data_IF_887125595642
#
_entry.id   IF_887125595642
#
_cell.length_a   1.000
_cell.length_b   1.000
_cell.length_c   1.000
_cell.angle_alpha   90.00
_cell.angle_beta   90.00
_cell.angle_gamma   90.00
#
_symmetry.space_group_name_H-M   'P 1'
#
loop_
_entity.id
_entity.type
_entity.pdbx_description
1 polymer ?
#
# COMPACT_ATOMS: atom_id res chain seq x y z
N UNK A 1 -12.57 -15.19 -0.49
CA UNK A 1 -12.93 -13.76 -0.28
C UNK A 1 -12.91 -12.74 -1.24
N UNK A 2 -14.09 -11.77 -1.73
CA UNK A 2 -13.65 -10.79 -2.63
C UNK A 2 -12.91 -9.75 -2.25
N UNK A 3 -12.18 -9.29 -2.82
CA UNK A 3 -11.02 -8.27 -2.82
C UNK A 3 -12.10 -6.73 -2.58
N UNK A 4 -12.04 -6.42 -1.07
CA UNK A 4 -12.48 -5.05 -1.08
C UNK A 4 -12.07 -4.09 -1.75
N UNK A 5 -12.99 -3.11 -2.43
CA UNK A 5 -12.58 -2.27 -2.91
C UNK A 5 -13.26 -0.48 -1.87
N UNK A 6 -12.24 0.42 -1.63
CA UNK A 6 -12.48 1.13 -0.57
C UNK A 6 -13.12 2.29 -1.91
N UNK A 7 -13.94 3.05 -1.75
CA UNK A 7 -15.06 3.78 -1.97
C UNK A 7 -15.11 5.16 -1.39
N UNK A 8 -14.33 6.49 -2.35
CA UNK A 8 -14.63 8.08 -1.48
C UNK A 8 -15.63 8.67 -2.29
N UNK A 9 -16.67 9.23 -1.89
CA UNK A 9 -17.71 10.11 -2.92
C UNK A 9 -17.53 11.69 -2.48
N UNK A 10 -17.17 12.49 -2.69
CA UNK A 10 -16.65 13.96 -2.49
C UNK A 10 -18.26 14.34 -3.27
N UNK A 11 -19.33 14.95 -2.18
CA UNK A 11 -20.63 15.43 -2.68
C UNK A 11 -20.20 16.72 -2.61
N UNK A 12 -21.13 17.61 -4.11
CA UNK A 12 -20.67 19.30 -4.23
C UNK A 12 -22.04 19.59 -4.46
N UNK A 13 -22.93 20.53 -3.91
CA UNK A 13 -23.99 20.92 -4.75
C UNK A 13 -24.39 21.80 -3.38
N UNK A 14 -25.83 21.97 -3.72
CA UNK A 14 -26.64 22.70 -2.32
C UNK A 14 -27.04 21.73 -1.55
N UNK A 15 -27.03 22.15 -0.12
CA UNK A 15 -26.77 21.33 0.70
C UNK A 15 -28.06 21.00 1.12
N UNK A 16 -29.18 21.67 1.12
CA UNK A 16 -30.53 20.90 1.16
C UNK A 16 -30.72 19.70 0.26
N UNK A 17 -30.65 19.66 -0.98
CA UNK A 17 -30.49 18.73 -2.05
C UNK A 17 -29.57 17.32 -1.70
N UNK A 18 -28.48 17.50 -1.03
CA UNK A 18 -27.15 16.92 -0.68
C UNK A 18 -27.92 16.04 0.32
N UNK A 19 -28.82 16.57 1.26
CA UNK A 19 -29.42 15.98 2.65
C UNK A 19 -30.69 15.58 2.20
N UNK A 20 -31.18 15.55 1.33
CA UNK A 20 -32.29 14.92 0.49
C UNK A 20 -32.11 13.71 -0.34
N UNK A 21 -30.89 13.98 -0.68
CA UNK A 21 -30.38 12.68 -1.76
C UNK A 21 -30.08 11.55 -0.11
N UNK A 22 -29.21 11.84 0.50
CA UNK A 22 -28.83 11.28 1.68
C UNK A 22 -30.22 10.15 1.97
N UNK A 23 -31.04 10.96 2.75
CA UNK A 23 -32.13 10.18 2.87
C UNK A 23 -32.73 9.39 1.68
N UNK A 24 -32.92 9.75 0.86
CA UNK A 24 -33.16 8.84 -0.22
C UNK A 24 -32.82 7.53 -0.36
N UNK A 25 -31.84 7.47 -0.80
CA UNK A 25 -30.62 6.61 -1.30
C UNK A 25 -29.78 5.74 0.15
N UNK A 26 -30.24 6.15 1.23
CA UNK A 26 -29.80 5.56 2.30
C UNK A 26 -30.03 4.11 2.64
N UNK A 27 -29.22 3.60 3.67
CA UNK A 27 -29.58 1.84 3.46
C UNK A 27 -30.63 1.77 4.78
N UNK A 28 -31.55 0.69 4.68
CA UNK A 28 -32.81 1.12 5.68
C UNK A 28 -31.68 0.55 7.42
N UNK A 29 -30.74 -0.24 7.72
CA UNK A 29 -29.64 -0.68 8.53
C UNK A 29 -29.21 0.27 9.10
N UNK A 30 -28.70 0.99 8.51
CA UNK A 30 -27.02 2.06 8.78
C UNK A 30 -27.52 4.00 8.60
N UNK A 31 -28.71 3.75 7.80
CA UNK A 31 -29.34 5.07 7.68
C UNK A 31 -28.65 6.10 7.08
N UNK A 32 -28.85 7.27 7.81
CA UNK A 32 -28.51 8.30 6.69
C UNK A 32 -27.09 8.54 6.55
N UNK A 33 -26.28 8.62 5.49
CA UNK A 33 -24.71 8.30 4.99
C UNK A 33 -24.16 7.03 4.50
N UNK A 34 -25.34 5.84 4.48
CA UNK A 34 -25.57 4.75 3.71
C UNK A 34 -25.60 4.83 2.10
N UNK A 35 -24.84 4.07 1.35
CA UNK A 35 -25.56 3.89 0.05
C UNK A 35 -26.54 2.45 -0.40
N UNK A 36 -27.74 2.86 -0.93
CA UNK A 36 -28.47 1.48 -0.71
C UNK A 36 -28.56 1.02 -2.68
N UNK A 37 -27.42 0.55 -3.76
CA UNK A 37 -28.09 0.68 -5.11
C UNK A 37 -29.52 -0.08 -5.21
N UNK A 38 -30.01 -0.62 -4.45
CA UNK A 38 -31.30 -0.78 -4.86
C UNK A 38 -32.07 0.26 -5.14
N UNK A 39 -32.10 1.47 -4.30
CA UNK A 39 -32.45 2.71 -4.29
C UNK A 39 -32.20 3.56 -5.44
N UNK A 40 -31.33 3.23 -6.17
CA UNK A 40 -30.60 3.91 -7.75
C UNK A 40 -30.85 3.03 -8.80
N UNK A 41 -30.28 1.75 -8.64
CA UNK A 41 -30.68 0.85 -10.08
C UNK A 41 -31.16 -0.18 -9.44
N UNK A 42 -33.01 -0.33 -9.16
CA UNK A 42 -33.24 -1.30 -8.32
C UNK A 42 -33.43 -3.02 -9.29
N UNK A 43 -32.91 -4.03 -8.52
CA UNK A 43 -32.61 -4.93 -9.09
C UNK A 43 -34.22 -5.70 -8.68
N UNK A 44 -34.45 -6.74 -9.92
CA UNK A 44 -35.84 -7.57 -10.21
C UNK A 44 -35.80 -8.70 -9.24
N UNK A 45 -36.84 -8.92 -8.55
CA UNK A 45 -36.99 -10.00 -7.58
C UNK A 45 -36.75 -11.48 -8.25
N UNK A 46 -36.88 -11.80 -9.82
CA UNK A 46 -37.04 -13.29 -10.32
C UNK A 46 -35.32 -13.15 -11.06
N UNK A 47 -34.16 -12.40 -10.92
CA UNK A 47 -32.78 -12.81 -11.49
C UNK A 47 -32.18 -13.43 -10.87
N UNK A 48 -31.46 -13.95 -11.24
CA UNK A 48 -29.68 -14.62 -10.43
C UNK A 48 -28.83 -12.81 -9.95
N UNK A 49 -28.76 -12.81 -8.95
CA UNK A 49 -28.74 -11.52 -8.03
C UNK A 49 -26.84 -11.05 -8.57
N UNK A 50 -26.21 -12.33 -8.40
CA UNK A 50 -24.82 -12.68 -8.62
C UNK A 50 -24.42 -11.63 -10.25
N UNK A 51 -24.89 -12.21 -11.16
CA UNK A 51 -24.80 -11.87 -12.50
C UNK A 51 -25.46 -10.84 -12.92
N UNK A 52 -26.43 -10.27 -12.07
CA UNK A 52 -27.35 -8.95 -12.45
C UNK A 52 -26.61 -7.77 -11.64
N UNK A 53 -26.08 -8.00 -10.40
CA UNK A 53 -25.17 -7.10 -9.65
C UNK A 53 -24.11 -6.55 -10.92
N UNK A 54 -23.13 -7.85 -10.80
CA UNK A 54 -22.23 -7.46 -11.87
C UNK A 54 -22.45 -6.50 -12.87
N UNK A 55 -23.53 -6.60 -13.64
CA UNK A 55 -23.77 -6.35 -15.22
C UNK A 55 -24.53 -5.18 -14.86
N UNK A 56 -24.71 -4.75 -13.72
CA UNK A 56 -25.85 -3.35 -13.40
C UNK A 56 -25.70 -2.36 -12.71
N UNK A 57 -24.76 -2.98 -11.34
CA UNK A 57 -24.29 -2.47 -10.14
C UNK A 57 -22.56 -1.55 -10.60
N UNK A 58 -21.96 -3.01 -11.29
CA UNK A 58 -20.40 -2.58 -12.01
C UNK A 58 -19.65 -3.89 -10.61
N UNK A 59 -20.49 -4.04 -9.42
CA UNK A 59 -19.82 -4.85 -8.07
C UNK A 59 -20.71 -6.25 -8.07
N UNK A 60 -20.15 -7.19 -7.00
CA UNK A 60 -20.55 -8.21 -6.94
C UNK A 60 -22.10 -8.20 -5.95
N UNK A 61 -22.50 -7.07 -4.87
CA UNK A 61 -23.66 -7.08 -4.22
C UNK A 61 -23.45 -5.77 -3.79
N UNK A 62 -24.37 -4.99 -2.99
CA UNK A 62 -24.77 -3.60 -2.76
C UNK A 62 -23.27 -3.33 -1.43
N UNK A 63 -23.21 -2.29 -1.61
CA UNK A 63 -22.72 -1.56 -0.37
C UNK A 63 -22.43 -1.70 0.74
N UNK A 64 -21.21 -1.79 1.52
CA UNK A 64 -21.24 -1.97 2.58
C UNK A 64 -19.83 -1.55 3.77
N UNK A 65 -19.30 -2.03 4.59
CA UNK A 65 -18.48 -1.58 5.52
C UNK A 65 -18.78 -0.13 6.71
N UNK A 66 -19.99 -0.19 7.10
CA UNK A 66 -20.42 0.62 7.62
C UNK A 66 -19.86 0.72 9.15
N UNK A 67 -19.18 1.83 9.73
CA UNK A 67 -18.92 1.80 10.99
C UNK A 67 -19.51 3.37 11.67
N UNK A 68 -19.10 3.83 12.59
CA UNK A 68 -19.25 4.95 13.37
C UNK A 68 -18.51 6.05 12.55
N UNK A 69 -17.20 5.54 12.21
CA UNK A 69 -16.65 6.19 11.12
C UNK A 69 -16.23 6.05 9.29
N UNK A 70 -17.48 5.40 9.24
CA UNK A 70 -17.51 5.90 7.54
C UNK A 70 -19.13 6.32 7.62
N UNK A 71 -19.67 6.38 6.26
CA UNK A 71 -20.87 7.06 5.75
C UNK A 71 -20.56 8.21 5.15
N UNK A 72 -21.40 9.50 5.68
CA UNK A 72 -21.59 10.78 5.23
C UNK A 72 -20.51 11.84 6.04
N UNK A 73 -19.55 12.15 6.61
CA UNK A 73 -19.04 13.44 6.83
C UNK A 73 -18.16 13.81 6.29
N UNK A 74 -17.78 15.07 6.56
CA UNK A 74 -17.05 16.28 5.85
C UNK A 74 -17.61 16.39 4.32
N UNK A 75 -18.72 16.08 3.93
CA UNK A 75 -18.79 16.19 2.51
C UNK A 75 -18.43 14.71 1.72
N UNK A 76 -18.27 14.01 2.40
CA UNK A 76 -17.78 13.18 1.63
C UNK A 76 -18.48 11.56 2.18
N UNK A 77 -18.96 10.79 0.96
CA UNK A 77 -20.02 9.12 1.28
C UNK A 77 -18.12 8.23 1.28
N UNK A 78 -18.43 7.67 2.36
CA UNK A 78 -17.26 6.10 2.09
C UNK A 78 -18.26 4.84 2.36
N UNK A 79 -17.71 4.15 1.70
CA UNK A 79 -18.12 2.58 1.26
C UNK A 79 -17.31 1.87 0.95
N UNK A 80 -17.52 0.67 1.18
CA UNK A 80 -16.84 -0.31 0.38
C UNK A 80 -17.74 -1.33 -0.94
N UNK A 81 -17.16 -1.99 -1.74
CA UNK A 81 -17.69 -2.45 -2.72
C UNK A 81 -17.25 -4.05 -3.21
N UNK A 82 -17.64 -5.11 -3.35
CA UNK A 82 -16.55 -6.35 -3.75
C UNK A 82 -16.32 -6.20 -5.27
N UNK A 83 -14.56 -6.53 -5.19
CA UNK A 83 -14.16 -6.71 -6.98
C UNK A 83 -13.82 -5.27 -7.32
N UNK A 84 -14.80 -4.57 -7.32
CA UNK A 84 -14.63 -3.35 -8.36
C UNK A 84 -15.76 -2.05 -8.07
N UNK A 85 -15.12 -1.05 -8.20
CA UNK A 85 -15.84 0.15 -7.98
C UNK A 85 -17.14 0.31 -9.16
N UNK A 86 -18.47 0.67 -8.03
CA UNK A 86 -19.85 0.97 -8.51
C UNK A 86 -20.11 2.11 -9.41
N UNK A 87 -19.11 1.82 -10.50
CA UNK A 87 -19.51 3.64 -11.93
C UNK A 87 -20.84 3.53 -12.13
N UNK A 88 -21.47 2.36 -12.44
CA UNK A 88 -22.59 2.77 -13.02
C UNK A 88 -23.77 3.10 -12.10
N UNK A 89 -23.67 2.91 -10.46
CA UNK A 89 -24.50 3.45 -9.51
C UNK A 89 -24.28 4.80 -9.53
N UNK A 90 -22.72 5.78 -9.84
CA UNK A 90 -22.38 6.62 -9.71
C UNK A 90 -22.87 7.78 -10.76
N UNK A 91 -23.01 7.33 -12.05
CA UNK A 91 -23.69 7.56 -13.34
C UNK A 91 -25.01 7.65 -12.87
N UNK A 92 -25.47 7.12 -12.43
CA UNK A 92 -27.09 6.87 -12.32
C UNK A 92 -27.40 7.58 -11.06
N UNK A 93 -26.83 7.97 -10.29
CA UNK A 93 -27.01 8.61 -9.10
C UNK A 93 -26.40 10.38 -9.41
N UNK A 94 -25.78 10.43 -10.69
CA UNK A 94 -25.41 11.60 -11.41
C UNK A 94 -26.84 12.05 -11.85
N UNK A 95 -27.29 11.26 -12.82
CA UNK A 95 -28.48 11.58 -13.40
C UNK A 95 -29.91 11.76 -12.81
N UNK A 96 -29.99 11.16 -11.52
CA UNK A 96 -30.63 11.63 -10.39
C UNK A 96 -30.93 12.75 -10.23
N UNK A 97 -29.70 13.48 -9.72
CA UNK A 97 -29.43 14.41 -9.26
C UNK A 97 -28.44 15.47 -10.02
N UNK A 98 -28.93 15.94 -11.04
CA UNK A 98 -27.77 16.66 -11.96
C UNK A 98 -27.47 17.57 -11.76
N UNK A 99 -28.13 18.81 -10.86
CA UNK A 99 -27.64 19.92 -9.46
C UNK A 99 -26.39 19.21 -8.38
N UNK A 100 -25.89 17.88 -8.35
CA UNK A 100 -24.95 17.46 -7.55
C UNK A 100 -23.81 16.89 -8.08
N UNK A 101 -22.19 17.22 -8.21
CA UNK A 101 -21.14 17.46 -8.05
C UNK A 101 -20.94 15.50 -7.38
N UNK A 102 -20.62 14.70 -8.25
CA UNK A 102 -20.00 13.43 -7.46
C UNK A 102 -18.50 13.57 -7.80
N UNK A 103 -17.32 13.44 -7.32
CA UNK A 103 -15.86 13.17 -7.02
C UNK A 103 -15.62 12.01 -6.26
N UNK A 104 -15.72 10.47 -7.24
CA UNK A 104 -15.37 9.65 -6.63
C UNK A 104 -13.98 9.23 -6.71
N UNK A 105 -13.47 8.70 -5.69
CA UNK A 105 -12.13 8.09 -5.63
C UNK A 105 -12.10 6.68 -5.04
N UNK A 106 -11.56 5.54 -5.54
CA UNK A 106 -11.37 4.06 -5.10
C UNK A 106 -9.82 3.44 -5.09
N UNK A 107 -9.88 2.63 -4.29
CA UNK A 107 -8.88 1.72 -4.48
C UNK A 107 -9.48 0.42 -3.87
N UNK A 108 -8.19 -0.83 -4.63
CA UNK A 108 -8.29 -1.89 -4.04
C UNK A 108 -7.95 -2.51 -3.25
N UNK A 109 -8.28 -3.00 -1.98
CA UNK A 109 -6.85 -3.74 -1.06
C UNK A 109 -5.51 -4.47 -1.17
N UNK A 110 -5.51 -4.61 -2.71
CA UNK A 110 -4.18 -5.22 -3.42
C UNK A 110 -3.74 -3.88 -3.44
N UNK A 111 -3.19 -3.20 -2.75
CA UNK A 111 -2.36 -1.85 -3.07
C UNK A 111 -1.81 -1.48 -3.79
N UNK A 112 -2.35 -0.51 -4.67
CA UNK A 112 -1.53 0.04 -6.39
C UNK A 112 -2.52 -0.81 -7.42
N UNK A 113 -3.19 -1.60 -7.19
CA UNK A 113 -4.06 -2.13 -8.11
C UNK A 113 -5.02 -1.55 -8.49
N UNK A 114 -6.17 -1.86 -9.20
CA UNK A 114 -7.15 -1.19 -9.68
C UNK A 114 -7.96 0.70 -8.92
N UNK A 115 -7.17 1.16 -9.07
CA UNK A 115 -7.72 2.59 -8.54
C UNK A 115 -7.76 3.50 -9.52
N UNK A 116 -7.95 4.96 -9.20
CA UNK A 116 -8.39 5.89 -9.81
C UNK A 116 -9.78 7.15 -9.48
N UNK A 117 -9.86 7.85 -10.10
CA UNK A 117 -10.85 9.15 -9.73
C UNK A 117 -11.63 9.04 -10.85
N UNK A 118 -13.39 9.13 -10.88
CA UNK A 118 -14.17 9.95 -11.74
C UNK A 118 -14.86 10.86 -11.27
N UNK A 119 -15.31 11.81 -11.90
CA UNK A 119 -15.99 12.92 -11.86
C UNK A 119 -17.22 12.76 -12.39
N UNK A 120 -18.53 12.74 -11.52
CA UNK A 120 -19.33 12.54 -12.36
C UNK A 120 -20.84 14.00 -12.24
N UNK A 121 -21.14 14.59 -13.07
CA UNK A 121 -22.01 15.65 -12.89
C UNK A 121 -23.72 15.40 -14.25
N UNK A 122 -24.45 15.95 -13.87
CA UNK A 122 -25.67 15.56 -15.08
C UNK A 122 -25.92 14.11 -16.34
N UNK A 123 -25.77 13.33 -15.14
CA UNK A 123 -25.90 11.81 -15.69
C UNK A 123 -24.43 11.95 -16.68
N UNK A 124 -23.35 12.71 -16.72
CA UNK A 124 -22.10 12.19 -17.84
C UNK A 124 -20.90 11.72 -16.45
N UNK A 125 -19.97 11.12 -17.10
CA UNK A 125 -19.13 11.18 -16.39
C UNK A 125 -17.66 12.42 -17.42
N UNK A 126 -17.93 13.37 -16.30
CA UNK A 126 -16.81 14.41 -16.92
C UNK A 126 -15.27 14.53 -16.76
N UNK A 127 -14.90 13.98 -15.88
CA UNK A 127 -13.13 14.03 -15.84
C UNK A 127 -13.17 12.19 -15.60
N UNK A 128 -11.75 11.77 -15.86
CA UNK A 128 -11.37 10.56 -15.24
C UNK A 128 -9.57 10.99 -15.21
N UNK A 129 -9.16 9.93 -14.48
CA UNK A 129 -7.77 9.94 -13.78
C UNK A 129 -7.25 8.67 -13.36
N UNK A 130 -6.36 8.04 -13.87
CA UNK A 130 -5.87 7.24 -13.46
C UNK A 130 -4.25 7.08 -13.17
N UNK A 131 -3.62 6.37 -11.95
CA UNK A 131 -1.55 6.80 -11.70
C UNK A 131 -1.01 5.96 -13.08
N UNK A 132 -0.40 6.47 -13.33
CA UNK A 132 0.52 5.99 -14.75
C UNK A 132 1.37 5.29 -13.89
N UNK A 133 2.03 5.24 -12.79
CA UNK A 133 3.20 4.44 -12.63
C UNK A 133 2.88 3.48 -11.20
N UNK A 134 3.49 2.83 -10.95
CA UNK A 134 3.33 1.85 -9.51
C UNK A 134 3.90 2.39 -8.38
N UNK A 135 4.19 3.73 -8.39
CA UNK A 135 4.47 4.58 -7.40
C UNK A 135 3.12 5.33 -7.15
N UNK A 136 3.04 6.15 -8.27
CA UNK A 136 2.03 7.25 -8.04
C UNK A 136 0.25 6.45 -7.90
N UNK A 137 0.32 4.51 -8.31
CA UNK A 137 -1.07 4.15 -7.83
C UNK A 137 -0.66 3.54 -6.58
N UNK A 138 0.10 3.15 -5.41
CA UNK A 138 0.80 3.01 -3.99
C UNK A 138 -0.04 4.08 -3.24
N UNK A 139 1.06 5.41 -3.87
CA UNK A 139 0.81 6.53 -3.31
C UNK A 139 -0.82 7.07 -3.33
N UNK A 140 -1.26 6.86 -4.17
CA UNK A 140 -2.85 7.36 -5.01
C UNK A 140 -3.50 5.88 -3.70
N UNK A 141 -3.46 4.93 -4.43
CA UNK A 141 -4.39 4.02 -3.50
C UNK A 141 -4.21 3.86 -1.81
N UNK A 142 -2.76 4.49 -0.91
CA UNK A 142 -3.20 4.46 0.24
C UNK A 142 -3.52 5.92 0.67
N UNK A 143 -3.55 7.08 0.08
CA UNK A 143 -4.56 7.97 0.15
C UNK A 143 -6.30 7.98 0.05
N UNK A 144 -6.52 6.96 -0.59
CA UNK A 144 -7.61 6.43 -0.61
C UNK A 144 -8.25 5.48 0.45
N UNK A 145 -7.32 4.93 1.28
CA UNK A 145 -7.52 3.76 1.76
C UNK A 145 -7.62 4.61 3.73
N UNK A 146 -6.26 6.08 3.30
CA UNK A 146 -6.26 6.56 4.54
C UNK A 146 -5.23 5.65 5.50
N UNK A 147 -4.33 5.25 5.04
CA UNK A 147 -2.99 4.47 5.34
C UNK A 147 -1.26 4.98 4.90
N UNK A 148 -0.95 4.15 5.63
CA UNK A 148 0.52 4.41 4.70
C UNK A 148 1.26 3.43 3.83
N UNK A 149 1.80 3.24 2.90
CA UNK A 149 2.58 1.93 1.93
C UNK A 149 3.16 0.90 3.37
N UNK A 150 3.95 1.43 4.22
CA UNK A 150 4.70 1.02 5.21
C UNK A 150 3.70 0.03 5.94
N UNK A 151 2.74 0.21 6.01
CA UNK A 151 1.49 -0.79 6.69
C UNK A 151 1.45 -1.98 5.49
N UNK A 152 1.92 -1.65 4.54
CA UNK A 152 1.40 -2.97 3.60
C UNK A 152 2.78 -3.62 3.02
N UNK A 153 3.58 -3.51 4.06
CA UNK A 153 5.31 -4.18 3.53
C UNK A 153 6.10 -3.27 2.47
N UNK A 154 5.31 -1.95 2.21
CA UNK A 154 5.98 -1.17 0.91
C UNK A 154 6.92 -0.10 1.92
N UNK A 155 8.22 0.00 1.31
CA UNK A 155 8.75 0.78 1.57
C UNK A 155 9.28 1.25 0.55
N UNK A 156 9.66 2.66 0.64
CA UNK A 156 10.45 3.36 -0.77
C UNK A 156 11.59 2.79 -0.88
N UNK A 157 12.30 2.70 -2.46
CA UNK A 157 13.17 1.93 -2.66
C UNK A 157 14.27 3.07 -2.37
N UNK A 158 15.89 2.63 -2.55
CA UNK A 158 16.73 3.62 -2.68
C UNK A 158 17.15 5.11 -3.41
N UNK A 159 16.85 4.03 -4.57
CA UNK A 159 16.63 5.53 -5.56
C UNK A 159 15.53 6.43 -5.89
N UNK A 160 14.39 6.27 -4.89
CA UNK A 160 13.14 6.73 -4.57
C UNK A 160 12.43 6.93 -5.73
N UNK A 161 12.51 5.85 -6.75
CA UNK A 161 11.72 5.63 -8.41
C UNK A 161 10.06 4.77 -7.89
N UNK A 162 10.31 3.74 -6.60
CA UNK A 162 9.95 3.03 -6.44
C UNK A 162 8.96 2.43 -5.06
N UNK A 163 8.17 1.99 -4.88
CA UNK A 163 8.01 0.67 -3.51
C UNK A 163 8.52 -0.34 -3.95
N UNK A 164 9.25 -1.21 -2.61
CA UNK A 164 9.53 -2.05 -2.41
C UNK A 164 8.98 -2.80 -1.47
N UNK A 165 8.28 -4.55 -1.71
CA UNK A 165 7.84 -5.23 -0.65
C UNK A 165 9.45 -5.96 0.53
N UNK A 166 9.16 -5.27 1.38
CA UNK A 166 9.98 -5.58 1.92
C UNK A 166 9.38 -5.90 3.87
N UNK A 167 8.92 -7.47 3.94
CA UNK A 167 10.31 -7.89 4.56
C UNK A 167 10.25 -9.63 4.50
N UNK A 168 9.72 -10.09 2.90
CA UNK A 168 9.47 -11.68 2.37
C UNK A 168 10.64 -12.31 2.59
N UNK A 169 11.73 -11.82 2.57
CA UNK A 169 13.01 -12.43 2.42
C UNK A 169 13.68 -12.91 3.30
N UNK A 170 14.40 -13.84 3.99
CA UNK A 170 14.79 -14.45 4.97
C UNK A 170 16.42 -13.82 4.60
N UNK A 171 17.02 -13.23 5.74
CA UNK A 171 18.29 -12.50 6.08
C UNK A 171 19.12 -13.14 7.10
N UNK A 172 20.54 -13.03 6.51
CA UNK A 172 21.35 -13.55 7.97
C UNK A 172 21.80 -11.78 8.46
N UNK A 173 21.77 -12.23 9.57
CA UNK A 173 22.57 -11.20 10.13
C UNK A 173 23.82 -11.19 10.37
N UNK A 174 24.77 -10.23 10.29
CA UNK A 174 26.33 -10.19 10.43
C UNK A 174 26.58 -8.77 11.19
N UNK A 175 27.35 -8.67 12.01
CA UNK A 175 28.00 -7.78 12.80
C UNK A 175 29.53 -7.48 12.06
N UNK A 176 29.86 -5.59 11.39
CA UNK A 176 30.82 -5.47 10.59
C UNK A 176 30.87 -4.19 11.23
N UNK A 177 32.36 -4.21 12.35
CA UNK A 177 32.71 -3.17 12.82
C UNK A 177 32.11 -2.30 14.10
N UNK A 178 30.97 -3.04 14.48
CA UNK A 178 30.28 -2.99 15.25
C UNK A 178 28.87 -1.94 14.67
N UNK A 179 28.21 -2.94 13.09
CA UNK A 179 27.56 -1.99 12.80
C UNK A 179 26.75 -3.44 11.85
N UNK A 180 25.52 -3.44 12.28
CA UNK A 180 24.35 -4.86 12.04
C UNK A 180 24.19 -4.63 10.31
N UNK A 181 24.67 -5.57 9.88
CA UNK A 181 24.32 -5.37 8.20
C UNK A 181 23.32 -6.66 8.10
N UNK A 182 22.45 -7.39 6.98
CA UNK A 182 21.80 -7.80 7.07
C UNK A 182 22.34 -8.78 5.87
N UNK A 183 22.53 -10.06 5.42
CA UNK A 183 23.17 -10.91 4.52
C UNK A 183 21.87 -11.45 3.40
N UNK A 184 21.75 -11.16 2.57
CA UNK A 184 21.19 -12.14 1.54
C UNK A 184 21.98 -12.35 0.44
N UNK A 185 21.58 -13.79 -0.25
CA UNK A 185 21.91 -14.98 -1.50
C UNK A 185 21.46 -14.10 -2.68
N UNK A 186 20.24 -12.73 -2.58
CA UNK A 186 19.77 -12.10 -3.77
C UNK A 186 20.28 -11.21 -4.41
N UNK A 187 20.23 -11.04 -5.60
CA UNK A 187 20.85 -10.23 -6.34
C UNK A 187 20.06 -8.39 -5.75
N UNK A 188 20.54 -7.47 -5.23
CA UNK A 188 19.71 -6.40 -5.06
C UNK A 188 20.60 -5.47 -5.84
N UNK A 189 19.68 -4.00 -6.45
CA UNK A 189 20.58 -2.97 -6.63
C UNK A 189 19.55 -1.54 -5.88
N UNK A 190 20.05 -1.04 -6.02
CA UNK A 190 19.12 0.75 -5.45
C UNK A 190 17.52 0.54 -5.44
N UNK A 191 17.20 -0.08 -7.13
CA UNK A 191 15.57 -0.51 -6.80
C UNK A 191 15.29 -1.43 -6.37
N UNK A 192 15.92 -2.17 -5.54
CA UNK A 192 15.58 -3.48 -4.82
C UNK A 192 15.55 -3.18 -3.41
N UNK A 193 15.74 -2.16 -2.50
CA UNK A 193 16.32 -2.24 -1.09
C UNK A 193 15.78 -1.06 -0.80
N UNK A 194 15.13 -0.98 0.05
CA UNK A 194 14.08 0.38 0.75
C UNK A 194 15.47 1.40 0.46
N UNK A 195 14.45 2.67 1.08
CA UNK A 195 15.54 4.06 1.12
C UNK A 195 15.80 3.90 2.77
N UNK A 196 17.34 4.58 2.35
CA UNK A 196 18.20 4.67 3.56
C UNK A 196 19.46 2.91 4.19
N UNK A 197 18.79 1.83 3.50
CA UNK A 197 19.95 1.22 3.40
C UNK A 197 20.94 1.24 2.23
N UNK A 198 21.95 0.47 2.49
CA UNK A 198 23.15 0.14 1.71
C UNK A 198 23.43 -0.81 1.39
N UNK A 199 23.72 -1.87 0.07
CA UNK A 199 23.83 -2.77 -0.33
C UNK A 199 25.12 -3.02 -0.60
N UNK A 200 25.60 -4.18 -0.06
CA UNK A 200 27.30 -4.20 -0.51
C UNK A 200 27.06 -5.87 -0.91
N UNK A 201 28.28 -5.92 -2.17
CA UNK A 201 28.55 -7.18 -2.56
C UNK A 201 29.45 -7.98 -1.49
N UNK A 202 29.02 -9.35 -1.29
CA UNK A 202 29.84 -10.53 -0.36
C UNK A 202 30.32 -11.40 -1.52
N UNK A 203 31.65 -11.05 -1.42
CA UNK A 203 32.29 -12.41 -1.84
C UNK A 203 33.21 -12.84 -1.23
N UNK A 204 32.84 -13.99 -1.00
CA UNK A 204 33.77 -15.33 -0.67
C UNK A 204 35.13 -15.75 -1.06
N UNK A 205 36.35 -15.75 -0.41
CA UNK A 205 37.55 -16.20 -0.39
C UNK A 205 37.40 -17.98 -1.06
N UNK A 206 38.72 -18.52 -1.91
CA UNK A 206 38.50 -19.40 -2.50
C UNK A 206 38.61 -20.71 -1.33
N UNK A 207 39.07 -20.66 -0.09
CA UNK A 207 38.98 -21.39 0.72
C UNK A 207 37.87 -21.54 1.90
N UNK A 208 36.83 -20.54 1.58
CA UNK A 208 35.73 -20.64 2.18
C UNK A 208 36.25 -19.64 3.90
N UNK A 209 37.44 -19.26 3.84
CA UNK A 209 37.59 -19.03 5.32
C UNK A 209 37.21 -17.49 5.47
N UNK A 210 37.31 -16.79 4.49
CA UNK A 210 37.04 -15.48 4.96
C UNK A 210 35.74 -14.97 3.21
N UNK A 211 35.35 -13.54 3.25
CA UNK A 211 34.58 -13.03 2.57
C UNK A 211 35.30 -11.77 2.46
N UNK A 212 34.88 -10.64 1.39
CA UNK A 212 35.07 -9.89 1.01
C UNK A 212 33.99 -8.68 0.87
N UNK A 213 33.62 -7.62 1.58
CA UNK A 213 32.48 -6.43 1.45
C UNK A 213 32.90 -6.05 0.66
N UNK A 214 32.27 -5.89 -0.53
CA UNK A 214 32.64 -4.56 -1.40
C UNK A 214 31.66 -3.52 -2.21
N UNK A 215 31.75 -2.07 -1.56
CA UNK A 215 30.39 -1.54 -2.08
C UNK A 215 30.48 -1.53 -3.65
N UNK A 216 29.48 -2.37 -3.78
CA UNK A 216 28.88 -2.52 -5.31
C UNK A 216 27.98 -3.35 -5.50
N UNK A 217 26.67 -2.84 -5.87
CA UNK A 217 25.49 -2.99 -6.12
C UNK A 217 25.40 -4.12 -7.35
N UNK A 218 26.03 -4.21 -8.05
CA UNK A 218 25.45 -5.17 -9.43
C UNK A 218 25.55 -5.92 -9.38
N UNK A 219 26.80 -7.26 -9.07
CA UNK A 219 26.93 -8.71 -9.27
C UNK A 219 26.66 -10.03 -8.59
N UNK A 220 26.07 -10.63 -8.24
CA UNK A 220 26.79 -11.57 -9.13
C UNK A 220 27.28 -12.72 -9.04
N UNK A 221 27.11 -13.23 -7.71
CA UNK A 221 27.62 -14.60 -7.31
C UNK A 221 27.61 -15.16 -6.12
N UNK A 222 27.55 -13.87 -4.86
CA UNK A 222 27.87 -14.27 -3.25
C UNK A 222 26.79 -14.31 -2.95
N UNK A 223 25.97 -13.07 -2.89
CA UNK A 223 25.22 -12.61 -2.36
C UNK A 223 25.43 -11.19 -1.72
N UNK A 224 24.54 -10.40 -1.31
CA UNK A 224 24.29 -9.11 -1.08
C UNK A 224 24.31 -8.55 0.46
N UNK A 225 25.12 -7.77 1.32
CA UNK A 225 24.82 -7.75 2.29
C UNK A 225 24.27 -5.82 2.70
N UNK A 226 23.07 -5.94 2.82
CA UNK A 226 22.44 -4.75 3.05
C UNK A 226 22.61 -4.14 4.70
N UNK A 227 23.24 -2.87 4.75
CA UNK A 227 23.28 -2.58 5.80
C UNK A 227 22.69 -0.87 6.09
N UNK A 228 21.91 -0.43 7.33
CA UNK A 228 21.10 0.58 7.71
C UNK A 228 22.65 1.91 7.65
N UNK A 229 23.46 1.79 7.83
CA UNK A 229 24.18 2.68 8.01
C UNK A 229 25.66 2.45 7.31
N UNK A 230 26.26 3.59 5.98
CA UNK A 230 27.47 3.34 5.17
C UNK A 230 28.37 2.76 6.24
N UNK A 231 29.26 1.44 5.97
CA UNK A 231 30.69 0.97 6.56
C UNK A 231 31.34 1.92 5.72
N UNK A 232 32.61 2.55 6.42
CA UNK A 232 33.58 2.68 6.13
C UNK A 232 34.71 1.57 5.16
N UNK A 233 34.64 1.77 3.85
CA UNK A 233 35.87 0.68 3.31
C UNK A 233 37.17 0.89 3.52
N UNK A 234 38.12 0.09 3.36
CA UNK A 234 39.34 0.41 3.53
C UNK A 234 39.50 0.88 1.76
N UNK A 235 40.91 1.12 1.75
CA UNK A 235 41.53 1.89 0.41
C UNK A 235 41.22 1.54 -0.78
N UNK A 236 40.95 0.07 -0.82
CA UNK A 236 40.33 -0.61 -2.07
C UNK A 236 39.11 -0.43 -2.42
N UNK A 237 38.27 -0.51 -1.50
CA UNK A 237 36.63 -0.39 -1.15
C UNK A 237 36.22 -1.30 -0.58
N UNK A 238 37.17 -2.08 -0.49
CA UNK A 238 36.65 -3.58 0.42
C UNK A 238 37.06 -3.61 1.73
N UNK A 239 36.00 -4.32 2.51
CA UNK A 239 36.14 -4.98 3.96
C UNK A 239 36.54 -6.52 4.05
N UNK A 240 37.63 -7.46 4.64
CA UNK A 240 37.75 -8.48 4.88
C UNK A 240 37.31 -8.91 5.52
N UNK A 241 36.30 -9.69 5.74
CA UNK A 241 35.69 -10.45 6.81
C UNK A 241 36.11 -12.07 6.93
N UNK A 242 36.57 -12.04 8.59
CA UNK A 242 37.00 -13.27 8.36
C UNK A 242 36.61 -13.80 10.18
N UNK A 243 37.23 -14.59 10.89
CA UNK A 243 36.76 -14.66 12.25
C UNK A 243 36.50 -13.69 13.43
N UNK A 244 37.68 -13.18 13.07
CA UNK A 244 37.53 -11.83 14.18
C UNK A 244 36.96 -10.87 13.46
N UNK A 245 36.93 -10.48 12.70
CA UNK A 245 35.84 -9.45 12.56
C UNK A 245 34.42 -9.18 12.14
N UNK A 246 34.01 -10.61 11.80
CA UNK A 246 32.66 -11.47 11.62
C UNK A 246 32.50 -12.79 12.17
N UNK A 247 32.59 -12.64 13.53
CA UNK A 247 33.02 -13.78 14.05
C UNK A 247 31.08 -15.04 14.11
N UNK A 248 30.44 -14.05 13.58
CA UNK A 248 28.96 -14.44 13.75
C UNK A 248 28.53 -14.72 12.30
N UNK A 249 29.31 -14.73 10.97
CA UNK A 249 28.63 -15.04 10.03
C UNK A 249 28.30 -16.60 9.62
N UNK A 250 28.25 -17.35 10.83
CA UNK A 250 27.27 -18.55 10.56
C UNK A 250 25.33 -18.51 11.06
N UNK A 251 25.43 -17.63 11.15
CA UNK A 251 23.95 -17.43 10.33
C UNK A 251 22.62 -17.59 11.42
N UNK A 252 22.12 -16.47 12.37
CA UNK A 252 20.83 -15.98 12.46
C UNK A 252 20.27 -15.82 11.45
N UNK A 253 19.03 -16.52 10.74
CA UNK A 253 18.64 -16.11 10.12
C UNK A 253 17.22 -15.67 10.40
N UNK A 254 16.72 -13.90 10.28
CA UNK A 254 16.21 -13.50 10.44
C UNK A 254 14.87 -12.55 9.68
N UNK A 255 13.75 -12.61 9.58
CA UNK A 255 13.25 -11.58 8.65
C UNK A 255 13.46 -10.41 8.68
N UNK A 256 13.24 -9.41 7.64
CA UNK A 256 13.70 -7.94 7.63
C UNK A 256 12.72 -6.96 8.68
N UNK A 257 11.37 -7.67 8.68
CA UNK A 257 10.47 -7.44 9.24
C UNK A 257 10.76 -7.34 10.53
N UNK A 258 10.90 -8.56 11.45
CA UNK A 258 11.42 -8.60 12.96
C UNK A 258 12.85 -7.56 13.48
N UNK A 259 13.15 -7.54 12.19
CA UNK A 259 15.03 -6.50 12.26
C UNK A 259 13.90 -5.21 12.74
N UNK A 260 13.50 -4.52 11.67
CA UNK A 260 13.03 -3.42 11.75
C UNK A 260 11.61 -2.82 13.15
N UNK A 261 10.84 -3.92 13.39
CA UNK A 261 9.98 -3.86 14.90
C UNK A 261 10.35 -3.97 16.05
N UNK A 262 11.92 -4.54 15.95
CA UNK A 262 12.55 -4.83 17.01
C UNK A 262 13.49 -3.25 17.09
N UNK A 263 14.03 -2.09 16.36
CA UNK A 263 14.69 -1.14 16.24
C UNK A 263 13.21 -0.05 16.77
N UNK A 264 12.26 -0.50 16.10
CA UNK A 264 10.93 0.63 16.37
C UNK A 264 10.84 0.39 18.40
N UNK A 265 10.96 -0.95 18.71
CA UNK A 265 10.60 -0.77 20.23
C UNK A 265 11.97 -0.31 21.13
N UNK A 266 13.13 -0.82 20.45
CA UNK A 266 14.09 -0.26 20.99
C UNK A 266 14.36 1.63 21.41
N UNK A 267 13.89 1.81 20.22
CA UNK A 267 13.51 3.35 20.29
C UNK A 267 12.98 3.85 21.36
N UNK A 268 11.78 3.57 21.27
CA UNK A 268 10.83 4.13 22.03
C UNK A 268 11.17 3.93 23.75
N UNK A 269 12.12 2.73 23.75
CA UNK A 269 12.35 2.10 25.66
C UNK A 269 13.87 3.50 25.64
N UNK A 270 14.40 3.61 24.76
CA UNK A 270 15.65 4.79 25.00
C UNK A 270 14.70 6.61 25.20
N UNK A 271 13.79 6.65 24.58
CA UNK A 271 12.64 7.82 24.52
C UNK A 271 11.85 8.09 26.05
N UNK A 272 11.98 7.00 26.64
CA UNK A 272 11.32 6.90 28.02
C UNK A 272 12.02 7.23 28.83
N UNK A 273 13.75 7.59 28.91
CA UNK A 273 14.49 7.70 30.00
C UNK A 273 14.99 8.93 30.14
N UNK A 274 14.09 9.70 29.82
CA UNK A 274 14.94 11.08 30.31
C UNK A 274 13.90 12.42 30.48
N UNK A 275 12.96 12.17 31.51
CA UNK A 275 12.73 13.62 32.48
C UNK A 275 12.95 13.19 33.56
#
# INVERSE_FOLDING_TARGET
MPNHITNIVAVSGDESRIQSMLKEIQTYEYGVGSVDFNKIIPMPDDVDSHYWCIANWGTKWNSYGYTADTGFKDGKLTFLTAWSAPHPILEKLSEMYPDIKFEHEWADEDIGMNCGRYVYFDGERTEEYYPESSRERIEFAAHVMDCEPSEWGLLLNASETDYVNFPDEEFEIIEIEGKTALFTNSRMTDADIPKGLHCYHLRYGDDGDFCTLEKNVTVNHAGSVIVREPMELGENGCISLNSENAPNFTGETTLMEDFFTNEEEQSEIMGMGVT
#
